data_IF_218823935447
#
_entry.id   IF_218823935447
#
_cell.length_a   1.000
_cell.length_b   1.000
_cell.length_c   1.000
_cell.angle_alpha   90.00
_cell.angle_beta   90.00
_cell.angle_gamma   90.00
#
_symmetry.space_group_name_H-M   'P 1'
#
loop_
_entity.id
_entity.type
_entity.pdbx_description
1 polymer ?
#
# COMPACT_ATOMS: atom_id res chain seq x y z
N UNK A 1 -10.77 25.09 -3.17
CA UNK A 1 -11.94 25.14 -3.34
C UNK A 1 -12.37 26.18 -4.88
N UNK A 2 -14.12 26.36 -5.29
CA UNK A 2 -14.40 27.49 -5.74
C UNK A 2 -14.19 28.69 -4.36
N UNK A 3 -14.06 29.44 -4.23
CA UNK A 3 -14.16 30.35 -3.57
C UNK A 3 -13.16 32.11 -4.22
N UNK A 4 -13.16 33.09 -4.04
CA UNK A 4 -12.77 34.38 -4.32
C UNK A 4 -11.36 34.40 -3.27
N UNK A 5 -10.11 34.61 -4.05
CA UNK A 5 -9.04 34.78 -3.29
C UNK A 5 -8.25 35.93 -2.57
N UNK A 6 -8.82 36.93 -2.97
CA UNK A 6 -8.67 38.08 -2.66
C UNK A 6 -9.95 38.03 -1.23
N UNK A 7 -10.91 37.41 -1.33
CA UNK A 7 -11.82 37.57 -0.27
C UNK A 7 -11.55 36.64 1.44
N UNK A 8 -11.07 35.64 0.71
CA UNK A 8 -10.44 34.73 1.66
C UNK A 8 -9.32 35.04 2.25
N UNK A 9 -8.32 36.04 1.71
CA UNK A 9 -6.55 36.27 2.09
C UNK A 9 -7.69 37.63 3.09
N UNK A 10 -8.68 38.17 2.94
CA UNK A 10 -8.70 39.50 3.34
C UNK A 10 -9.06 38.75 5.01
N UNK A 11 -10.48 37.59 5.00
CA UNK A 11 -10.81 37.31 5.82
C UNK A 11 -9.76 36.50 7.01
N UNK A 12 -8.98 35.96 6.78
CA UNK A 12 -7.59 35.30 7.04
C UNK A 12 -6.69 36.47 8.06
N UNK A 13 -6.26 37.23 6.94
CA UNK A 13 -5.69 38.67 7.60
C UNK A 13 -6.85 38.97 8.36
N UNK A 14 -7.79 39.60 8.75
CA UNK A 14 -8.85 40.31 9.69
C UNK A 14 -9.02 39.49 10.80
N UNK A 15 -8.98 38.14 10.92
CA UNK A 15 -8.62 37.17 11.98
C UNK A 15 -7.56 36.57 12.72
N UNK A 16 -7.11 36.44 11.98
CA UNK A 16 -5.67 36.09 11.95
C UNK A 16 -4.48 37.04 13.04
N UNK A 17 -4.16 38.03 12.24
CA UNK A 17 -3.26 39.58 12.28
C UNK A 17 -3.56 39.58 13.93
N UNK A 18 -4.62 39.14 14.80
CA UNK A 18 -4.50 40.17 16.02
C UNK A 18 -4.09 39.32 17.00
N UNK A 19 -3.65 37.49 16.45
CA UNK A 19 -2.97 36.88 17.25
C UNK A 19 -1.26 37.56 17.55
N UNK A 20 -0.78 37.60 18.61
CA UNK A 20 0.07 37.77 19.22
C UNK A 20 1.51 36.43 19.75
N UNK A 21 2.23 36.38 19.46
CA UNK A 21 2.59 35.30 19.63
C UNK A 21 3.39 35.24 21.24
N UNK A 22 3.85 34.71 21.85
CA UNK A 22 4.05 35.37 23.60
C UNK A 22 5.61 35.22 23.37
N UNK A 23 5.97 36.72 24.10
CA UNK A 23 7.10 36.97 23.80
C UNK A 23 8.63 35.87 24.28
N UNK A 24 8.22 35.03 25.44
CA UNK A 24 8.88 33.65 25.64
C UNK A 24 7.77 32.77 25.28
N UNK A 25 7.81 32.06 24.11
CA UNK A 25 6.78 30.44 23.69
C UNK A 25 7.13 29.42 24.43
N UNK A 26 6.33 28.49 24.52
CA UNK A 26 6.81 27.38 25.36
C UNK A 26 7.94 26.51 24.45
N UNK A 27 8.98 25.70 24.72
CA UNK A 27 9.46 25.51 24.06
C UNK A 27 8.66 23.80 23.78
N UNK A 28 8.95 23.28 22.71
CA UNK A 28 8.41 22.46 22.26
C UNK A 28 9.22 20.98 22.80
N UNK A 29 9.43 20.54 23.74
CA UNK A 29 9.94 19.23 24.59
C UNK A 29 9.65 18.09 23.48
N UNK A 30 10.92 17.38 22.76
CA UNK A 30 10.51 16.30 22.24
C UNK A 30 10.77 14.96 23.65
N UNK A 31 10.49 14.08 23.35
CA UNK A 31 10.74 12.54 23.99
C UNK A 31 10.78 11.24 23.23
N UNK A 32 12.09 10.82 23.68
CA UNK A 32 12.51 10.01 23.57
C UNK A 32 11.44 8.39 23.52
N UNK A 33 11.31 7.62 22.72
CA UNK A 33 10.65 6.78 22.84
C UNK A 33 11.75 5.29 23.78
N UNK A 34 11.60 4.92 24.91
CA UNK A 34 12.68 4.20 25.93
C UNK A 34 12.98 2.70 24.62
N UNK A 35 14.19 2.96 25.08
CA UNK A 35 14.58 1.40 24.10
C UNK A 35 15.04 0.40 25.21
N UNK A 36 14.72 -0.60 24.67
CA UNK A 36 14.62 -1.86 25.79
C UNK A 36 15.14 -3.41 24.88
N UNK A 37 15.77 -4.20 25.74
CA UNK A 37 16.67 -5.31 24.69
C UNK A 37 15.53 -6.28 24.96
N UNK A 38 14.53 -6.38 26.19
CA UNK A 38 13.51 -7.49 26.01
C UNK A 38 12.58 -7.25 25.13
N UNK A 39 11.86 -8.34 24.40
CA UNK A 39 10.74 -8.19 23.73
C UNK A 39 9.20 -8.22 24.61
N UNK A 40 8.91 -6.81 24.60
CA UNK A 40 7.23 -6.85 25.49
C UNK A 40 6.19 -7.36 24.47
N UNK A 41 5.36 -8.11 25.19
CA UNK A 41 4.15 -8.68 24.89
C UNK A 41 2.78 -7.92 25.49
N UNK A 42 1.89 -7.97 25.04
CA UNK A 42 0.59 -7.20 25.06
C UNK A 42 -0.62 -8.51 24.31
N UNK A 43 -1.35 -8.99 25.92
CA UNK A 43 -2.46 -9.71 24.98
C UNK A 43 -4.11 -9.04 25.62
N UNK A 44 -4.57 -8.59 24.48
CA UNK A 44 -5.82 -8.00 25.04
C UNK A 44 -7.09 -8.83 24.68
N UNK A 45 -8.00 -8.36 25.13
CA UNK A 45 -9.29 -8.73 24.29
C UNK A 45 -10.33 -7.58 24.66
N UNK A 46 -11.05 -7.05 23.75
CA UNK A 46 -12.14 -6.00 23.76
C UNK A 46 -13.83 -6.39 23.03
N UNK A 47 -14.86 -6.45 24.07
CA UNK A 47 -16.40 -6.27 23.52
C UNK A 47 -16.45 -5.44 21.89
N UNK A 48 -15.90 -4.70 21.80
CA UNK A 48 -16.06 -3.71 20.29
C UNK A 48 -15.23 -4.49 19.58
N UNK A 49 -13.98 -5.22 19.47
CA UNK A 49 -13.21 -5.65 18.36
C UNK A 49 -14.15 -6.59 17.99
N UNK A 50 -13.79 -6.39 16.27
CA UNK A 50 -14.34 -7.25 15.74
C UNK A 50 -13.63 -7.94 15.12
N UNK A 51 -12.51 -8.18 14.54
CA UNK A 51 -11.44 -9.15 14.72
C UNK A 51 -10.17 -9.49 15.37
N UNK A 52 -9.83 -10.69 15.22
CA UNK A 52 -8.19 -10.85 15.71
C UNK A 52 -7.35 -10.46 14.92
N UNK A 53 -6.46 -9.88 15.39
CA UNK A 53 -5.43 -8.96 14.93
C UNK A 53 -4.11 -9.24 15.97
N UNK A 54 -2.43 -9.41 15.18
CA UNK A 54 -1.26 -9.41 15.58
C UNK A 54 -0.60 -8.19 15.30
N UNK A 55 0.38 -7.59 15.85
CA UNK A 55 1.33 -6.80 15.50
C UNK A 55 2.74 -7.32 16.20
N UNK A 56 3.39 -7.13 15.27
CA UNK A 56 4.86 -7.25 15.54
C UNK A 56 5.61 -5.97 15.11
N UNK A 57 6.45 -5.08 16.05
CA UNK A 57 6.50 -4.00 16.01
C UNK A 57 8.27 -4.01 16.61
N UNK A 58 8.93 -3.25 15.42
CA UNK A 58 10.63 -2.97 15.71
C UNK A 58 10.70 -1.47 15.62
N UNK A 59 11.15 -1.06 17.39
CA UNK A 59 11.06 0.49 16.99
C UNK A 59 12.93 1.11 16.61
N UNK A 60 12.70 2.05 16.18
CA UNK A 60 14.11 3.02 15.37
C UNK A 60 14.02 3.86 16.21
N UNK A 61 15.24 4.55 15.92
CA UNK A 61 15.39 5.75 15.55
C UNK A 61 14.89 6.95 14.62
N UNK A 62 14.19 7.57 14.54
CA UNK A 62 13.97 8.26 13.21
C UNK A 62 14.88 9.51 12.71
N UNK A 63 15.51 9.60 11.69
CA UNK A 63 15.90 11.15 11.44
C UNK A 63 14.90 11.59 10.11
N UNK A 64 14.86 12.67 10.31
CA UNK A 64 14.25 13.52 9.19
C UNK A 64 14.76 13.73 8.14
N UNK A 65 13.97 13.29 7.02
CA UNK A 65 14.18 13.41 5.57
C UNK A 65 14.49 15.12 5.72
N UNK A 66 15.81 16.08 5.02
CA UNK A 66 15.97 16.64 4.93
C UNK A 66 16.69 17.65 3.37
N UNK A 67 17.49 16.51 3.03
CA UNK A 67 18.93 16.25 1.86
C UNK A 67 17.89 15.10 0.81
N UNK A 68 18.23 15.49 -0.45
CA UNK A 68 18.23 14.55 -1.87
C UNK A 68 18.54 13.09 -1.43
N UNK A 69 19.73 12.82 -0.39
CA UNK A 69 19.84 11.77 0.33
C UNK A 69 19.42 11.44 0.76
N UNK A 70 18.62 11.66 1.93
CA UNK A 70 17.56 11.20 2.69
C UNK A 70 16.09 10.96 1.68
N UNK A 71 16.10 11.53 0.90
CA UNK A 71 14.73 11.84 -0.46
C UNK A 71 14.73 9.94 -0.77
N UNK A 72 16.22 9.97 -1.22
CA UNK A 72 16.66 8.69 -1.62
C UNK A 72 16.89 7.44 -1.03
N UNK A 73 16.55 7.63 0.38
CA UNK A 73 16.70 6.61 1.26
C UNK A 73 15.37 6.47 1.52
N UNK A 74 14.55 7.78 1.86
CA UNK A 74 12.71 7.44 1.37
C UNK A 74 12.45 6.37 0.36
N UNK A 75 13.19 6.46 -0.92
CA UNK A 75 12.24 5.76 -1.93
C UNK A 75 12.27 4.19 -1.64
N UNK A 76 13.89 4.07 -1.30
CA UNK A 76 14.51 2.36 -0.82
C UNK A 76 13.39 2.04 -0.08
N UNK A 77 12.85 2.98 0.90
CA UNK A 77 12.05 2.39 2.13
C UNK A 77 10.52 2.05 1.30
N UNK A 78 10.42 2.95 1.00
CA UNK A 78 8.75 2.50 0.21
C UNK A 78 9.10 1.30 -1.06
N UNK A 79 10.36 1.45 -1.71
CA UNK A 79 10.17 -0.21 -2.54
C UNK A 79 10.57 -1.18 -1.54
N UNK A 80 11.29 -0.98 -0.51
CA UNK A 80 10.95 -2.72 0.77
C UNK A 80 9.35 -2.39 1.01
N UNK A 81 9.07 -1.48 1.48
CA UNK A 81 7.89 -1.68 2.13
C UNK A 81 6.76 -2.41 0.77
N UNK A 82 7.35 -1.76 -0.12
CA UNK A 82 6.06 -2.36 -1.86
C UNK A 82 6.35 -3.99 -1.60
N UNK A 83 7.92 -4.49 -1.71
CA UNK A 83 8.05 -5.70 -2.12
C UNK A 83 7.45 -6.93 -1.14
N UNK A 84 7.84 -6.07 0.18
CA UNK A 84 7.31 -7.08 1.46
C UNK A 84 6.16 -7.19 1.70
N UNK A 85 5.08 -6.40 1.03
CA UNK A 85 3.15 -6.32 1.17
C UNK A 85 2.81 -7.03 -0.28
N UNK A 86 3.86 -7.23 -1.56
CA UNK A 86 3.57 -7.71 -2.56
C UNK A 86 3.79 -9.40 -1.89
N UNK A 87 4.58 -10.08 -1.33
CA UNK A 87 5.03 -11.27 -0.94
C UNK A 87 3.34 -11.63 0.07
N UNK A 88 3.14 -10.58 1.20
CA UNK A 88 2.01 -11.04 2.03
C UNK A 88 1.20 -11.02 1.22
N UNK A 89 0.62 -10.34 -0.10
CA UNK A 89 -0.36 -10.09 -0.68
C UNK A 89 -0.57 -11.95 -1.18
N UNK A 90 0.92 -12.35 -1.81
CA UNK A 90 0.60 -13.44 -2.39
C UNK A 90 0.00 -14.93 -1.31
N UNK A 91 0.61 -14.45 0.18
CA UNK A 91 -0.10 -15.43 1.10
C UNK A 91 -1.42 -15.40 1.22
N UNK A 92 -1.97 -14.20 1.26
CA UNK A 92 -3.10 -14.02 1.17
C UNK A 92 -4.50 -14.73 0.31
N UNK A 93 -3.82 -14.96 -0.50
CA UNK A 93 -4.60 -15.85 -2.00
C UNK A 93 -4.41 -17.35 -1.87
N UNK A 94 -3.60 -17.87 -0.89
CA UNK A 94 -3.49 -19.39 -0.23
C UNK A 94 -4.87 -20.11 -0.31
N UNK A 95 -4.90 -20.85 -0.74
CA UNK A 95 -6.57 -22.05 -0.23
C UNK A 95 -6.31 -21.81 1.46
N UNK A 96 -5.41 -21.98 1.84
CA UNK A 96 -5.94 -22.10 3.26
C UNK A 96 -4.80 -20.64 3.94
N UNK A 97 -5.18 -19.92 3.93
CA UNK A 97 -4.39 -18.28 3.88
C UNK A 97 -4.03 -18.17 5.68
N UNK A 98 -2.97 -17.74 6.09
CA UNK A 98 -2.96 -18.11 7.49
C UNK A 98 -2.73 -16.68 8.53
N UNK A 99 -3.74 -15.40 7.53
CA UNK A 99 -4.46 -14.73 7.98
C UNK A 99 -5.67 -13.88 6.90
N UNK A 100 -6.44 -13.48 7.06
CA UNK A 100 -7.44 -12.33 5.80
C UNK A 100 -6.52 -11.45 5.22
N UNK A 101 -5.56 -10.56 5.83
CA UNK A 101 -4.38 -9.64 5.24
C UNK A 101 -3.63 -9.28 6.59
N UNK A 102 -2.31 -9.25 5.43
CA UNK A 102 -1.19 -8.34 6.49
C UNK A 102 -0.17 -7.97 5.43
N UNK A 103 0.42 -6.89 6.02
CA UNK A 103 1.48 -5.69 5.83
C UNK A 103 2.29 -5.44 6.57
N UNK A 104 3.42 -4.88 5.85
CA UNK A 104 4.36 -4.41 6.68
C UNK A 104 4.78 -2.90 6.38
N UNK A 105 5.19 -2.23 7.54
CA UNK A 105 5.22 -0.93 7.02
C UNK A 105 7.09 -0.07 7.91
N UNK A 106 7.85 0.30 7.63
CA UNK A 106 8.63 0.87 7.80
C UNK A 106 8.13 2.70 7.90
N UNK A 107 8.39 3.42 8.83
CA UNK A 107 8.32 4.74 9.14
C UNK A 107 8.10 5.56 9.80
N UNK A 108 8.47 6.80 10.00
CA UNK A 108 8.27 7.42 11.30
C UNK A 108 7.12 7.08 12.06
N UNK A 109 7.04 7.22 13.42
CA UNK A 109 5.87 7.13 14.29
C UNK A 109 5.79 7.95 14.63
N UNK A 110 6.23 8.71 16.20
CA UNK A 110 6.00 9.48 17.02
C UNK A 110 7.47 10.38 17.48
N UNK A 111 7.65 11.44 17.20
CA UNK A 111 8.57 11.88 17.74
C UNK A 111 9.54 12.00 17.00
N UNK A 112 11.29 11.62 18.02
CA UNK A 112 11.50 11.35 17.18
C UNK A 112 12.16 9.67 16.52
N UNK A 113 11.13 9.20 17.06
CA UNK A 113 11.00 7.60 16.43
C UNK A 113 10.35 7.25 15.39
N UNK A 114 11.10 6.09 14.95
CA UNK A 114 10.53 5.35 13.78
C UNK A 114 10.31 3.73 13.77
N UNK A 115 9.20 3.17 13.19
CA UNK A 115 9.03 1.86 13.61
C UNK A 115 8.82 1.04 12.45
N UNK A 116 9.34 -0.39 12.14
CA UNK A 116 9.16 -1.43 11.56
C UNK A 116 7.92 -1.81 12.37
N UNK A 117 6.90 -1.88 11.45
CA UNK A 117 5.65 -3.13 12.03
C UNK A 117 5.08 -3.64 11.12
N UNK A 118 4.84 -5.41 11.27
CA UNK A 118 4.08 -5.82 10.66
C UNK A 118 2.68 -6.63 11.24
N UNK A 119 2.03 -6.43 10.15
CA UNK A 119 0.41 -6.52 10.88
C UNK A 119 -0.26 -7.58 10.15
N UNK A 120 -0.94 -8.62 10.93
CA UNK A 120 -1.81 -9.53 10.01
C UNK A 120 -3.17 -9.42 11.27
N UNK A 121 -4.43 -9.80 10.09
CA UNK A 121 -5.44 -10.03 10.63
C UNK A 121 -5.91 -11.39 10.78
N UNK A 122 -6.55 -11.93 11.36
CA UNK A 122 -6.48 -13.63 11.43
C UNK A 122 -8.03 -13.27 11.94
N UNK A 123 -8.44 -15.48 11.55
CA UNK A 123 -9.41 -16.32 12.09
C UNK A 123 -9.53 -15.88 13.53
N UNK A 124 -10.53 -15.85 14.10
CA UNK A 124 -10.40 -16.10 15.56
C UNK A 124 -9.92 -17.53 16.13
N UNK A 125 -8.71 -17.32 17.56
CA UNK A 125 -8.00 -18.63 17.24
C UNK A 125 -6.82 -18.47 16.78
N UNK A 126 -6.42 -18.10 15.62
CA UNK A 126 -5.38 -17.76 14.78
C UNK A 126 -4.28 -17.02 14.93
N UNK A 127 -4.06 -16.09 15.95
CA UNK A 127 -3.35 -15.19 16.28
C UNK A 127 -1.99 -15.53 15.79
N UNK A 128 -1.55 -16.75 16.46
CA UNK A 128 0.13 -17.98 16.44
C UNK A 128 0.44 -17.94 15.31
N UNK A 129 -0.64 -18.25 14.05
CA UNK A 129 -0.34 -18.89 12.48
C UNK A 129 -0.24 -17.49 12.06
N UNK A 130 -1.11 -16.64 11.66
CA UNK A 130 -0.59 -15.16 11.60
C UNK A 130 0.82 -14.40 11.81
N UNK A 131 1.03 -14.81 13.30
CA UNK A 131 2.36 -14.09 13.42
C UNK A 131 3.67 -15.04 13.21
N UNK A 132 3.55 -16.39 13.16
CA UNK A 132 4.28 -17.08 12.42
C UNK A 132 4.59 -16.86 10.91
N UNK A 133 3.40 -16.28 10.14
CA UNK A 133 3.70 -16.23 9.04
C UNK A 133 4.27 -14.78 8.68
N UNK A 134 3.64 -13.92 9.23
CA UNK A 134 4.70 -12.98 9.00
C UNK A 134 6.19 -12.66 9.48
N UNK A 135 6.16 -13.69 10.16
CA UNK A 135 8.12 -13.59 11.24
C UNK A 135 9.14 -14.45 9.84
N UNK A 136 8.16 -15.60 9.25
CA UNK A 136 8.91 -16.32 8.37
C UNK A 136 8.75 -15.44 7.49
N UNK A 137 8.12 -14.39 6.70
CA UNK A 137 8.86 -13.14 5.72
C UNK A 137 9.41 -12.27 5.67
N UNK A 138 9.49 -12.19 7.18
CA UNK A 138 10.05 -11.28 7.85
C UNK A 138 11.44 -11.66 7.43
N UNK A 139 11.56 -12.59 8.16
CA UNK A 139 13.73 -14.19 8.44
C UNK A 139 13.37 -14.32 6.81
N UNK A 140 12.61 -14.21 6.09
CA UNK A 140 13.11 -14.67 4.49
C UNK A 140 13.76 -13.23 4.27
N UNK A 141 13.12 -12.52 3.70
CA UNK A 141 13.62 -10.74 3.47
C UNK A 141 14.61 -10.53 4.26
N UNK A 142 15.11 -10.95 5.72
CA UNK A 142 16.45 -10.67 5.94
C UNK A 142 17.20 -11.36 5.57
N UNK A 143 17.17 -12.67 5.24
CA UNK A 143 18.40 -13.79 4.79
C UNK A 143 18.76 -13.81 3.44
N UNK A 144 17.73 -13.59 2.75
CA UNK A 144 17.64 -13.61 1.15
C UNK A 144 17.40 -12.40 0.64
N UNK A 145 16.89 -11.48 1.07
CA UNK A 145 16.60 -10.41 0.30
C UNK A 145 15.35 -10.86 -0.57
N UNK A 146 15.22 -10.05 -1.48
CA UNK A 146 14.68 -9.52 -2.46
C UNK A 146 14.96 -10.04 -4.07
N UNK A 147 14.50 -10.40 -4.71
CA UNK A 147 15.08 -10.51 -6.43
C UNK A 147 14.75 -9.87 -7.48
N UNK A 148 15.79 -9.35 -8.50
CA UNK A 148 15.60 -8.50 -9.53
C UNK A 148 14.85 -8.51 -10.11
N UNK A 149 13.57 -9.12 -10.16
CA UNK A 149 12.67 -8.97 -10.86
C UNK A 149 11.17 -8.32 -10.44
N UNK A 150 11.54 -8.01 -8.49
CA UNK A 150 10.72 -7.98 -7.72
C UNK A 150 11.41 -6.48 -7.83
N UNK A 151 12.48 -5.85 -7.43
CA UNK A 151 12.88 -4.86 -7.96
C UNK A 151 12.45 -3.77 -8.89
N UNK A 152 12.57 -4.60 -10.04
CA UNK A 152 12.28 -4.13 -11.35
C UNK A 152 11.16 -3.43 -11.79
N UNK A 153 10.39 -4.42 -11.19
CA UNK A 153 8.52 -4.81 -11.06
C UNK A 153 7.98 -2.82 -10.33
N UNK A 154 8.30 -2.94 -9.17
CA UNK A 154 8.12 -2.26 -8.50
C UNK A 154 8.67 -1.10 -8.92
N UNK A 155 9.82 -1.00 -9.47
CA UNK A 155 10.58 0.37 -10.03
C UNK A 155 9.57 0.73 -10.85
N UNK A 156 9.38 0.23 -11.38
CA UNK A 156 8.17 0.46 -13.18
C UNK A 156 6.89 1.00 -12.29
N UNK A 157 6.43 0.51 -11.52
CA UNK A 157 5.19 0.67 -10.90
C UNK A 157 5.33 2.22 -10.23
N UNK A 158 5.98 2.24 -9.17
CA UNK A 158 6.76 3.93 -8.90
C UNK A 158 6.88 4.84 -9.66
N UNK A 159 7.49 4.91 -11.00
CA UNK A 159 7.97 5.34 -12.16
C UNK A 159 6.24 5.91 -12.59
N UNK A 160 5.54 5.03 -12.83
CA UNK A 160 4.17 5.00 -13.22
C UNK A 160 3.17 6.11 -12.29
N UNK A 161 3.40 5.84 -10.78
CA UNK A 161 2.60 6.07 -9.95
C UNK A 161 3.21 7.77 -9.75
N UNK A 162 4.17 8.46 -10.03
CA UNK A 162 4.62 9.33 -10.55
C UNK A 162 4.40 10.21 -11.06
N UNK A 163 4.51 9.74 -12.38
CA UNK A 163 4.26 10.01 -13.81
C UNK A 163 2.85 10.63 -13.87
N UNK A 164 2.02 9.14 -13.36
CA UNK A 164 0.48 9.75 -12.96
C UNK A 164 0.15 10.76 -12.32
N UNK A 165 0.49 11.15 -11.25
CA UNK A 165 0.68 12.06 -10.12
C UNK A 165 1.00 13.48 -10.97
N UNK A 166 1.98 13.84 -11.95
CA UNK A 166 2.56 14.81 -12.69
C UNK A 166 1.44 15.15 -13.82
N UNK A 167 1.21 14.35 -14.24
CA UNK A 167 -0.12 14.45 -15.75
C UNK A 167 -1.13 14.63 -14.82
N UNK A 168 -1.83 14.70 -13.94
CA UNK A 168 -2.61 14.88 -13.23
C UNK A 168 -2.78 15.76 -12.30
N UNK A 169 -1.44 16.58 -12.09
CA UNK A 169 -1.58 17.60 -10.93
C UNK A 169 -2.07 18.94 -11.34
N UNK A 170 -2.53 18.83 -12.49
CA UNK A 170 -3.75 20.26 -12.37
C UNK A 170 -5.46 19.79 -11.82
N UNK A 171 -5.46 18.76 -11.84
CA UNK A 171 -6.59 17.75 -11.20
C UNK A 171 -6.89 17.39 -9.46
N UNK A 172 -5.31 17.97 -8.87
CA UNK A 172 -5.12 17.41 -7.31
C UNK A 172 -6.12 18.33 -6.76
N UNK A 173 -6.66 17.56 -5.62
CA UNK A 173 -7.55 17.84 -4.83
C UNK A 173 -7.06 19.12 -3.82
N UNK A 174 -7.46 20.27 -3.57
CA UNK A 174 -6.83 21.81 -2.88
C UNK A 174 -6.53 20.54 -1.17
N UNK A 175 -7.28 19.92 -1.03
CA UNK A 175 -6.71 19.26 0.59
C UNK A 175 -5.54 18.60 0.65
N UNK A 176 -5.23 17.47 -0.31
CA UNK A 176 -3.64 16.86 -0.55
C UNK A 176 -2.60 18.03 -0.64
N UNK A 177 -3.22 19.41 -1.60
CA UNK A 177 -1.95 20.04 -1.53
C UNK A 177 -1.88 21.17 -0.38
N UNK A 178 -2.58 21.23 0.52
CA UNK A 178 -3.02 21.92 1.84
C UNK A 178 -2.04 21.06 2.67
N UNK A 179 -2.45 19.20 2.67
CA UNK A 179 -1.74 18.68 3.82
C UNK A 179 0.07 18.86 3.76
N UNK A 180 0.49 18.70 2.26
CA UNK A 180 1.44 19.00 1.88
C UNK A 180 2.31 20.46 2.91
N UNK A 181 1.80 21.56 2.24
CA UNK A 181 1.92 23.00 3.00
C UNK A 181 2.03 23.07 4.55
N UNK A 182 0.99 22.28 5.01
CA UNK A 182 1.33 22.31 6.80
C UNK A 182 1.78 21.13 7.31
N UNK A 183 2.71 19.92 6.33
CA UNK A 183 3.80 19.20 6.89
C UNK A 183 4.78 20.28 6.69
N UNK A 184 5.08 21.10 5.59
CA UNK A 184 6.25 22.03 5.19
C UNK A 184 6.09 22.93 6.64
N UNK A 185 5.36 23.57 6.93
CA UNK A 185 5.22 24.44 7.90
C UNK A 185 5.50 24.01 9.62
N UNK A 186 4.79 22.89 9.49
CA UNK A 186 4.96 22.29 10.91
C UNK A 186 6.22 21.48 11.66
N UNK A 187 6.52 20.64 10.46
CA UNK A 187 7.76 19.39 10.17
C UNK A 187 8.92 20.39 9.75
N UNK A 188 8.86 20.61 8.70
CA UNK A 188 10.15 21.51 8.04
C UNK A 188 10.44 20.05 6.69
N UNK A 189 9.53 19.78 6.43
CA UNK A 189 9.12 18.17 5.39
C UNK A 189 9.47 19.00 4.03
N UNK A 190 10.26 19.13 3.16
CA UNK A 190 10.61 19.04 2.04
C UNK A 190 9.62 19.00 1.19
N UNK A 191 8.55 20.48 0.62
CA UNK A 191 7.63 20.58 -0.09
C UNK A 191 8.01 20.77 -1.56
N UNK A 192 7.60 19.81 -2.54
CA UNK A 192 7.83 19.90 -3.72
C UNK A 192 6.75 19.36 -5.01
N UNK A 193 6.25 20.36 -5.70
CA UNK A 193 5.39 20.09 -6.74
C UNK A 193 5.45 18.93 -7.47
N UNK A 194 4.72 18.31 -8.03
CA UNK A 194 4.13 16.80 -8.66
C UNK A 194 5.65 16.92 -9.93
N UNK A 195 5.59 17.88 -10.41
CA UNK A 195 7.14 18.19 -11.33
C UNK A 195 7.92 18.01 -10.86
N UNK A 196 8.31 18.53 -9.71
CA UNK A 196 9.47 18.75 -9.68
C UNK A 196 10.16 17.01 -8.92
N UNK A 197 8.85 16.49 -7.90
CA UNK A 197 9.34 14.95 -7.56
C UNK A 197 9.09 14.19 -8.43
N UNK A 198 8.42 14.56 -9.74
CA UNK A 198 8.25 13.09 -10.60
C UNK A 198 10.31 13.07 -11.36
N UNK A 199 10.50 14.43 -11.67
CA UNK A 199 11.84 14.22 -12.03
C UNK A 199 12.88 14.32 -11.30
N UNK A 200 12.78 13.87 -10.16
CA UNK A 200 14.10 13.84 -8.78
C UNK A 200 13.42 12.09 -8.82
N UNK A 201 12.27 11.84 -9.11
CA UNK A 201 12.26 10.25 -8.58
C UNK A 201 12.99 9.56 -10.34
N UNK A 202 12.29 9.81 -11.17
CA UNK A 202 13.07 9.58 -12.21
C UNK A 202 14.40 9.60 -12.68
N UNK A 203 15.10 10.45 -11.43
CA UNK A 203 16.93 10.64 -11.68
C UNK A 203 17.49 9.59 -10.87
N UNK A 204 16.63 9.47 -9.23
CA UNK A 204 17.06 8.32 -8.49
C UNK A 204 16.67 6.78 -8.68
N UNK A 205 15.58 6.74 -9.11
CA UNK A 205 14.93 5.27 -9.24
C UNK A 205 16.05 4.15 -9.93
N UNK A 206 16.99 4.60 -10.69
CA UNK A 206 17.99 4.15 -11.68
C UNK A 206 19.21 3.61 -10.85
N UNK A 207 19.29 4.54 -9.88
CA UNK A 207 20.85 4.78 -8.66
C UNK A 207 20.37 3.42 -7.67
N UNK A 208 19.42 3.30 -7.14
CA UNK A 208 18.79 2.63 -6.29
C UNK A 208 19.44 1.17 -6.54
N UNK A 209 20.37 0.45 -5.78
CA UNK A 209 20.36 -1.16 -6.17
C UNK A 209 19.73 -2.12 -5.06
N UNK A 210 19.55 -2.95 -5.25
CA UNK A 210 18.95 -4.41 -4.85
C UNK A 210 19.50 -4.89 -3.36
N UNK A 211 20.94 -4.70 -3.53
CA UNK A 211 21.39 -4.45 -2.06
C UNK A 211 21.23 -3.30 -1.28
N UNK A 212 20.84 -1.98 -2.05
CA UNK A 212 20.10 -0.79 -0.94
C UNK A 212 18.63 -1.70 -0.43
N UNK A 213 18.12 -2.06 -0.95
CA UNK A 213 16.83 -2.37 -0.69
C UNK A 213 16.71 -4.13 0.45
N UNK A 214 18.00 -4.50 -0.11
CA UNK A 214 18.03 -5.86 1.01
C UNK A 214 18.79 -5.42 2.14
N UNK A 215 19.47 -4.16 2.63
CA UNK A 215 19.53 -3.93 3.70
C UNK A 215 18.63 -3.74 4.59
N UNK A 216 17.72 -3.11 4.31
CA UNK A 216 16.49 -2.79 4.46
C UNK A 216 15.77 -3.90 5.90
N UNK A 217 15.64 -4.76 5.34
CA UNK A 217 15.57 -6.21 5.96
C UNK A 217 16.51 -6.77 7.17
N UNK A 218 17.96 -6.62 7.04
CA UNK A 218 18.72 -6.53 8.35
C UNK A 218 18.42 -5.22 9.15
N UNK A 219 18.76 -4.17 8.63
CA UNK A 219 18.08 -3.02 9.48
C UNK A 219 16.99 -2.92 10.35
N UNK A 220 15.81 -2.93 9.90
CA UNK A 220 14.83 -3.08 10.15
C UNK A 220 14.27 -4.52 11.31
N UNK A 221 14.61 -5.30 10.75
CA UNK A 221 14.22 -6.48 11.76
C UNK A 221 15.78 -6.81 12.92
N UNK A 222 15.45 -6.40 14.21
CA UNK A 222 16.36 -6.18 15.20
C UNK A 222 15.62 -7.14 15.91
N UNK A 223 16.86 -7.27 16.91
CA UNK A 223 16.54 -8.28 18.36
C UNK A 223 16.30 -7.75 19.34
N UNK A 224 16.28 -6.65 19.20
CA UNK A 224 15.89 -5.76 20.03
C UNK A 224 14.79 -4.53 20.30
N UNK A 225 13.97 -4.18 20.87
CA UNK A 225 13.03 -2.70 20.81
C UNK A 225 12.29 -3.69 20.33
N UNK A 226 11.42 -5.06 20.36
CA UNK A 226 10.29 -5.38 19.93
C UNK A 226 9.24 -5.59 20.82
N UNK A 227 8.31 -5.24 20.17
CA UNK A 227 7.28 -5.22 20.71
C UNK A 227 5.50 -6.12 19.85
N UNK A 228 5.13 -6.99 20.64
CA UNK A 228 3.94 -7.77 20.19
C UNK A 228 2.66 -7.20 20.56
N UNK A 229 1.20 -7.06 19.83
CA UNK A 229 0.60 -7.00 20.35
C UNK A 229 -0.31 -7.68 19.80
N UNK A 230 -1.19 -8.32 20.67
CA UNK A 230 -2.27 -9.21 20.15
C UNK A 230 -3.81 -8.78 20.63
N UNK A 231 -4.84 -8.28 19.73
CA UNK A 231 -6.11 -7.89 20.20
C UNK A 231 -7.20 -8.56 19.20
N UNK A 232 -8.15 -9.11 20.39
CA UNK A 232 -9.10 -10.02 19.94
C UNK A 232 -10.42 -9.77 20.56
N UNK A 233 -11.66 -10.01 19.34
CA UNK A 233 -12.99 -9.97 20.56
C UNK A 233 -13.49 -10.70 21.46
N UNK A 234 -13.82 -9.99 22.48
CA UNK A 234 -13.69 -10.62 23.91
C UNK A 234 -15.02 -11.69 23.76
N UNK A 235 -14.52 -13.10 22.85
CA UNK A 235 -15.94 -14.32 23.04
C UNK A 235 -15.30 -15.48 24.20
N UNK A 236 -16.50 -16.43 24.38
CA UNK A 236 -15.45 -17.55 25.37
C UNK A 236 -15.04 -18.29 24.70
N UNK A 237 -15.66 -18.47 23.01
CA UNK A 237 -14.74 -19.37 22.30
C UNK A 237 -13.40 -19.03 21.71
N UNK A 238 -13.06 -18.12 21.71
CA UNK A 238 -11.99 -17.65 21.48
C UNK A 238 -10.65 -17.87 22.70
N UNK A 239 -9.76 -18.86 22.10
CA UNK A 239 -8.59 -19.05 22.73
C UNK A 239 -7.78 -18.24 22.38
N UNK A 240 -6.76 -16.94 23.32
CA UNK A 240 -6.33 -16.13 22.82
C UNK A 240 -5.04 -16.90 23.05
N UNK A 241 -3.66 -16.70 22.91
CA UNK A 241 -2.18 -17.25 22.98
C UNK A 241 -1.71 -16.58 24.17
N UNK A 242 -0.90 -17.63 25.17
CA UNK A 242 -0.34 -16.90 26.16
C UNK A 242 1.13 -15.76 25.69
N UNK A 243 1.69 -14.82 26.59
CA UNK A 243 2.79 -14.00 26.66
C UNK A 243 3.76 -14.88 26.02
N UNK A 244 3.75 -16.28 26.80
CA UNK A 244 4.43 -17.21 27.10
C UNK A 244 5.07 -17.53 25.39
N UNK A 245 3.67 -18.12 24.67
CA UNK A 245 3.51 -18.55 23.38
C UNK A 245 4.34 -17.69 22.48
N UNK A 246 3.74 -16.11 22.43
CA UNK A 246 4.22 -15.30 21.60
C UNK A 246 5.78 -15.15 21.99
N UNK A 247 5.99 -14.84 23.02
CA UNK A 247 7.68 -14.89 23.28
C UNK A 247 8.72 -15.87 22.81
N UNK A 248 8.04 -17.32 23.05
CA UNK A 248 8.78 -18.37 22.28
C UNK A 248 8.81 -18.12 21.20
N UNK A 249 7.92 -17.98 20.29
CA UNK A 249 7.55 -17.61 18.70
C UNK A 249 8.72 -16.48 18.32
N UNK A 250 8.51 -15.63 18.75
CA UNK A 250 9.34 -14.30 18.18
C UNK A 250 10.72 -14.37 18.72
N UNK A 251 11.28 -15.05 19.84
CA UNK A 251 11.96 -15.36 20.32
C UNK A 251 13.09 -16.54 19.47
N UNK A 252 12.28 -17.55 18.75
CA UNK A 252 13.28 -18.75 17.89
C UNK A 252 12.63 -18.49 16.42
N UNK A 253 12.48 -16.85 16.09
CA UNK A 253 11.96 -16.78 14.42
C UNK A 253 13.58 -16.74 13.77
N UNK A 254 14.53 -16.66 14.35
CA UNK A 254 15.91 -17.22 14.14
C UNK A 254 16.34 -18.46 13.51
N UNK A 255 15.82 -19.38 14.24
CA UNK A 255 15.78 -20.93 14.18
C UNK A 255 14.46 -21.39 12.61
N UNK A 256 13.51 -20.45 12.21
CA UNK A 256 12.51 -20.65 11.72
C UNK A 256 13.09 -20.73 10.10
N UNK A 257 12.76 -22.29 9.43
CA UNK A 257 12.78 -22.90 8.36
C UNK A 257 12.31 -21.83 7.29
N UNK A 258 13.40 -21.40 6.25
CA UNK A 258 12.49 -20.59 5.57
C UNK A 258 13.09 -20.87 4.42
N UNK A 259 12.69 -20.87 3.15
CA UNK A 259 12.97 -21.39 1.43
C UNK A 259 13.11 -19.84 1.25
N UNK A 260 14.55 -19.58 0.05
CA UNK A 260 14.40 -18.27 -0.81
C UNK A 260 13.47 -17.95 -1.25
N UNK A 261 12.58 -16.96 -1.60
CA UNK A 261 11.49 -16.80 -2.05
C UNK A 261 12.00 -16.89 -3.58
N UNK A 262 10.63 -17.26 -4.77
CA UNK A 262 11.18 -17.93 -5.94
C UNK A 262 9.93 -17.20 -6.64
N UNK A 263 10.60 -15.99 -7.10
CA UNK A 263 9.30 -14.94 -8.08
C UNK A 263 8.51 -16.16 -9.18
N UNK A 264 7.57 -16.35 -9.07
CA UNK A 264 7.09 -16.93 -10.38
C UNK A 264 6.74 -16.12 -11.71
N UNK A 265 7.23 -15.09 -12.04
CA UNK A 265 7.06 -14.62 -13.41
C UNK A 265 7.18 -15.19 -14.62
N UNK A 266 6.18 -14.63 -15.53
CA UNK A 266 6.01 -15.72 -16.16
C UNK A 266 6.20 -14.84 -17.65
N UNK A 267 7.52 -15.46 -18.42
CA UNK A 267 7.51 -14.20 -19.87
C UNK A 267 6.69 -14.36 -21.14
N UNK A 268 5.62 -15.56 -20.90
CA UNK A 268 4.73 -15.93 -21.72
C UNK A 268 4.18 -14.58 -22.30
N UNK A 269 3.49 -14.36 -23.42
CA UNK A 269 2.24 -13.18 -24.28
C UNK A 269 1.38 -13.56 -23.01
N UNK A 270 0.26 -12.65 -22.69
CA UNK A 270 -0.82 -13.23 -22.19
C UNK A 270 -1.83 -13.98 -22.85
N UNK A 271 -1.73 -13.81 -24.37
CA UNK A 271 -2.60 -14.20 -25.18
C UNK A 271 -1.69 -15.35 -26.55
N UNK A 272 -1.39 -16.38 -26.60
CA UNK A 272 -1.04 -17.45 -27.19
C UNK A 272 -0.67 -16.43 -28.99
N UNK A 273 -1.94 -16.25 -29.12
CA UNK A 273 -2.72 -15.66 -30.37
C UNK A 273 -3.06 -14.53 -30.26
N UNK A 274 -2.75 -13.28 -31.05
CA UNK A 274 -3.60 -12.36 -30.44
C UNK A 274 -4.85 -12.09 -31.86
N UNK A 275 -5.90 -11.86 -31.10
CA UNK A 275 -7.18 -12.12 -32.26
C UNK A 275 -6.94 -11.49 -33.52
N UNK A 276 -7.62 -11.67 -34.36
CA UNK A 276 -7.96 -10.94 -35.98
C UNK A 276 -8.36 -9.39 -35.16
N UNK A 277 -8.11 -8.53 -36.43
CA UNK A 277 -8.78 -7.28 -35.85
C UNK A 277 -9.55 -7.33 -36.18
N UNK A 278 -10.80 -6.63 -35.80
CA UNK A 278 -11.88 -6.23 -36.58
C UNK A 278 -12.11 -4.60 -36.88
N UNK A 279 -12.63 -4.39 -37.79
CA UNK A 279 -12.88 -2.83 -38.88
C UNK A 279 -13.92 -2.29 -37.78
N UNK A 280 -14.32 -1.00 -37.99
CA UNK A 280 -15.51 -0.24 -37.93
C UNK A 280 -16.22 -0.50 -38.79
N UNK A 281 -17.35 -0.61 -38.83
CA UNK A 281 -18.45 -0.63 -40.33
C UNK A 281 -19.48 0.21 -39.99
N UNK A 282 -19.68 0.90 -39.21
CA UNK A 282 -20.70 2.07 -38.58
C UNK A 282 -20.23 2.98 -37.99
N UNK A 283 -20.33 4.69 -37.77
CA UNK A 283 -19.45 5.26 -36.60
C UNK A 283 -21.20 6.02 -36.93
N UNK A 284 -21.44 6.54 -35.76
CA UNK A 284 -22.96 7.10 -34.85
C UNK A 284 -22.00 8.39 -34.09
N UNK A 285 -22.34 9.70 -34.24
CA UNK A 285 -21.98 10.47 -33.29
C UNK A 285 -23.41 11.15 -32.93
N UNK A 286 -23.48 11.13 -31.25
CA UNK A 286 -24.35 11.69 -30.41
C UNK A 286 -23.54 12.82 -29.82
N UNK A 287 -23.92 14.54 -30.66
CA UNK A 287 -23.54 15.73 -30.15
C UNK A 287 -23.87 16.01 -28.45
N UNK A 288 -25.09 15.66 -28.34
CA UNK A 288 -26.38 16.23 -27.36
C UNK A 288 -25.05 15.25 -25.82
N UNK A 289 -24.91 14.11 -26.23
CA UNK A 289 -24.06 13.21 -25.16
C UNK A 289 -22.53 13.15 -25.45
N UNK A 290 -21.74 13.83 -25.88
CA UNK A 290 -20.71 14.03 -26.39
C UNK A 290 -20.19 12.53 -26.83
N UNK A 291 -20.61 11.73 -27.23
CA UNK A 291 -20.26 10.53 -27.74
C UNK A 291 -20.61 9.82 -29.41
N UNK A 292 -19.49 8.98 -29.43
CA UNK A 292 -19.46 8.16 -30.91
C UNK A 292 -19.38 7.07 -30.76
N UNK A 293 -20.37 6.83 -31.32
CA UNK A 293 -20.82 5.19 -31.23
C UNK A 293 -20.13 4.25 -32.21
N UNK A 294 -19.22 2.88 -32.42
CA UNK A 294 -18.67 2.19 -33.32
C UNK A 294 -19.70 1.03 -33.23
N UNK A 295 -20.17 0.64 -34.76
CA UNK A 295 -20.34 -1.16 -34.66
C UNK A 295 -19.39 -1.37 -35.35
N UNK A 296 -18.18 -2.67 -34.67
CA UNK A 296 -17.42 -3.50 -35.41
C UNK A 296 -18.03 -4.59 -35.56
N UNK A 297 -16.83 -4.43 -36.92
CA UNK A 297 -16.96 -5.78 -38.01
C UNK A 297 -17.78 -7.07 -37.24
N UNK A 298 -17.82 -7.83 -35.79
CA UNK A 298 -18.42 -8.75 -35.39
C UNK A 298 -19.74 -8.19 -34.32
N UNK A 299 -20.15 -7.15 -34.72
CA UNK A 299 -21.40 -6.64 -33.78
C UNK A 299 -20.79 -6.31 -32.44
N UNK A 300 -20.23 -6.05 -32.17
CA UNK A 300 -19.64 -5.65 -30.99
C UNK A 300 -20.27 -4.00 -31.36
N UNK A 301 -20.75 -2.90 -29.92
CA UNK A 301 -20.35 -2.11 -30.03
C UNK A 301 -19.84 -1.46 -29.41
N UNK A 302 -19.27 -0.43 -29.75
CA UNK A 302 -18.25 0.21 -28.71
C UNK A 302 -18.58 1.79 -28.58
N UNK A 303 -18.80 2.47 -27.39
CA UNK A 303 -19.29 3.92 -26.79
C UNK A 303 -18.53 4.29 -26.28
N UNK A 304 -17.54 5.58 -27.46
CA UNK A 304 -16.85 6.71 -26.83
C UNK A 304 -17.37 7.96 -26.26
N UNK A 305 -16.87 7.63 -25.08
CA UNK A 305 -16.96 9.32 -24.49
C UNK A 305 -15.77 10.02 -24.06
N UNK A 306 -14.95 10.84 -24.50
CA UNK A 306 -13.73 11.44 -24.02
C UNK A 306 -14.35 12.62 -23.35
N UNK A 307 -13.16 13.11 -22.05
CA UNK A 307 -13.97 13.81 -20.97
C UNK A 307 -12.52 14.22 -20.48
N UNK A 308 -12.51 15.58 -20.12
CA UNK A 308 -11.60 16.06 -19.30
C UNK A 308 -11.51 16.10 -17.84
N UNK A 309 -12.10 14.87 -17.02
CA UNK A 309 -12.21 15.03 -16.15
C UNK A 309 -10.82 14.43 -15.08
N UNK A 310 -9.99 13.64 -16.09
CA UNK A 310 -8.97 13.12 -15.95
C UNK A 310 -7.67 13.29 -16.81
N UNK A 311 -6.25 13.44 -16.80
CA UNK A 311 -5.36 13.76 -17.98
C UNK A 311 -5.16 11.97 -18.26
N UNK A 312 -4.59 11.38 -17.46
CA UNK A 312 -4.25 9.74 -17.77
C UNK A 312 -5.25 8.66 -17.30
N UNK A 313 -6.54 8.78 -17.69
CA UNK A 313 -7.13 7.79 -17.32
C UNK A 313 -7.76 7.04 -18.48
N UNK A 314 -8.02 6.26 -18.57
CA UNK A 314 -9.18 5.27 -19.50
C UNK A 314 -9.92 4.25 -18.63
N UNK A 315 -11.61 4.64 -18.21
CA UNK A 315 -12.28 4.18 -17.70
C UNK A 315 -12.93 2.82 -19.25
N UNK A 316 -12.46 1.54 -18.84
CA UNK A 316 -13.29 0.61 -19.93
C UNK A 316 -14.51 -0.57 -18.75
N UNK A 317 -15.76 -0.61 -19.07
CA UNK A 317 -16.54 -1.06 -19.46
C UNK A 317 -17.16 -2.20 -20.68
N UNK A 318 -17.42 -3.25 -20.04
CA UNK A 318 -18.01 -4.14 -21.42
C UNK A 318 -19.09 -5.17 -20.35
N UNK A 319 -20.12 -4.92 -21.25
CA UNK A 319 -21.61 -5.65 -21.27
C UNK A 319 -21.87 -6.28 -22.15
N UNK A 320 -21.96 -7.50 -21.60
CA UNK A 320 -22.77 -9.01 -22.91
C UNK A 320 -24.20 -9.44 -22.34
N UNK A 321 -25.06 -9.40 -23.57
CA UNK A 321 -26.58 -10.41 -22.48
C UNK A 321 -26.23 -11.90 -22.27
N UNK A 322 -27.00 -12.13 -21.45
CA UNK A 322 -26.67 -13.56 -20.96
C UNK A 322 -25.92 -13.54 -19.27
N UNK A 323 -25.54 -14.30 -19.07
CA UNK A 323 -25.38 -14.39 -17.65
C UNK A 323 -25.57 -15.82 -16.80
N UNK A 324 -25.63 -15.71 -15.58
CA UNK A 324 -26.36 -16.92 -14.57
C UNK A 324 -28.04 -17.00 -15.14
N UNK A 325 -28.34 -15.99 -15.76
CA UNK A 325 -29.45 -16.52 -16.05
C UNK A 325 -29.96 -17.40 -17.05
N UNK A 326 -29.16 -17.77 -18.10
CA UNK A 326 -28.82 -18.83 -18.93
C UNK A 326 -29.14 -20.23 -18.53
N UNK A 327 -28.64 -20.42 -17.03
CA UNK A 327 -28.38 -21.66 -16.30
C UNK A 327 -29.61 -22.03 -15.53
N UNK A 328 -29.98 -23.17 -15.51
CA UNK A 328 -30.98 -23.31 -14.57
C UNK A 328 -30.54 -23.08 -12.83
N UNK A 329 -32.02 -23.05 -11.65
CA UNK A 329 -31.28 -22.81 -10.65
C UNK A 329 -30.87 -23.57 -9.98
N UNK A 330 -30.45 -24.94 -10.52
CA UNK A 330 -29.32 -26.12 -9.81
C UNK A 330 -28.15 -25.45 -10.07
N UNK A 331 -28.09 -24.78 -10.93
CA UNK A 331 -26.39 -24.31 -11.53
C UNK A 331 -26.13 -22.60 -10.92
N UNK A 332 -27.65 -22.16 -10.35
CA UNK A 332 -27.10 -20.84 -10.21
C UNK A 332 -26.03 -20.40 -9.45
N UNK A 333 -25.15 -21.13 -8.51
CA UNK A 333 -23.96 -21.04 -7.47
C UNK A 333 -22.91 -20.73 -8.33
N UNK A 334 -22.67 -22.75 -9.39
CA UNK A 334 -21.83 -22.25 -10.32
C UNK A 334 -21.79 -21.06 -11.43
N UNK A 335 -22.74 -20.79 -12.07
CA UNK A 335 -22.38 -19.63 -12.61
C UNK A 335 -22.33 -18.28 -12.18
N UNK A 336 -22.87 -18.08 -11.05
CA UNK A 336 -22.54 -16.50 -10.19
C UNK A 336 -21.43 -16.56 -9.71
N UNK A 337 -20.55 -17.88 -9.23
CA UNK A 337 -19.01 -17.68 -8.81
C UNK A 337 -18.03 -17.85 -10.21
N UNK A 338 -18.24 -18.15 -11.26
CA UNK A 338 -17.32 -18.65 -12.24
C UNK A 338 -16.52 -17.16 -12.54
N UNK A 339 -16.97 -16.27 -13.07
CA UNK A 339 -16.12 -14.93 -12.70
C UNK A 339 -15.42 -14.22 -11.96
N UNK A 340 -15.75 -14.12 -10.48
CA UNK A 340 -15.15 -14.36 -9.08
C UNK A 340 -13.99 -15.15 -9.02
N UNK A 341 -14.05 -16.42 -9.52
CA UNK A 341 -13.31 -17.59 -9.57
C UNK A 341 -12.15 -17.35 -10.62
N UNK A 342 -12.67 -17.40 -11.80
CA UNK A 342 -12.01 -16.84 -13.00
C UNK A 342 -10.75 -15.60 -12.55
N UNK A 343 -11.20 -14.48 -12.05
CA UNK A 343 -10.64 -13.44 -11.95
C UNK A 343 -9.57 -13.52 -10.81
N UNK A 344 -10.15 -14.09 -9.75
CA UNK A 344 -9.19 -14.82 -8.50
C UNK A 344 -8.43 -15.48 -8.83
N UNK A 345 -8.39 -16.36 -9.53
CA UNK A 345 -6.88 -17.42 -10.50
C UNK A 345 -6.11 -16.49 -10.93
N UNK A 346 -6.04 -15.35 -11.43
CA UNK A 346 -5.20 -14.38 -12.26
C UNK A 346 -5.15 -15.14 -14.13
N UNK A 347 -3.78 -14.21 -14.34
CA UNK A 347 -4.06 -14.75 -16.01
C UNK A 347 -2.34 -15.64 -15.79
N UNK A 348 -1.81 -16.57 -14.73
CA UNK A 348 -0.60 -17.11 -14.99
C UNK A 348 0.22 -16.12 -13.91
#
# INVERSE_FOLDING_TARGET
GDFDLNAVEKQVKERFSKLKNPAKPRPRTEFDVPKHKNTLVSVCSDKEATSTTVRLMYNHDYHKPATIKDYRQELIYNLYNAMINARLGELSQLADPPFNFAFSYYGADVGNAAKYTSFASTKDGAALNGLKAVLEENERAKRYGFTPTELDRMKKQTETEYESAYKEQDKTMSRNLVSGIVSYFLDQTPFMNAAQEYELVKSLLPTITLEDVNACGRRFITDENRVVVVTSPEKPEIKLPTEAELLNLVNSAKGLRVEPYVDKVSDAPLMAQLPQKGSVIKEEKNAELGTTTWTLSNNAVVVLKPTTFKNDEILFSATSEGGAFLYPDSEDLDASYAAPIITGCGLG
#
